data_IF_557340899843
#
_entry.id   IF_557340899843
#
_cell.length_a   1.000
_cell.length_b   1.000
_cell.length_c   1.000
_cell.angle_alpha   90.00
_cell.angle_beta   90.00
_cell.angle_gamma   90.00
#
_symmetry.space_group_name_H-M   'P 1'
#
loop_
_entity.id
_entity.type
_entity.pdbx_description
1 polymer ?
#
# COMPACT_ATOMS: atom_id res chain seq x y z
N UNK A 1 -15.31 10.06 19.70
CA UNK A 1 -14.26 9.58 19.01
C UNK A 1 -14.37 10.37 17.76
N UNK A 2 -13.55 11.30 17.92
CA UNK A 2 -13.75 12.24 16.24
C UNK A 2 -12.99 11.62 15.27
N UNK A 3 -12.91 10.46 14.58
CA UNK A 3 -11.87 10.48 13.70
C UNK A 3 -11.63 11.39 12.74
N UNK A 4 -10.63 12.21 13.24
CA UNK A 4 -9.84 12.85 11.73
C UNK A 4 -8.99 12.54 10.83
N UNK A 5 -10.21 11.81 9.88
CA UNK A 5 -9.75 11.59 8.85
C UNK A 5 -9.45 12.65 8.26
N UNK A 6 -7.76 12.45 8.05
CA UNK A 6 -7.09 13.96 6.76
C UNK A 6 -7.81 14.39 5.49
N UNK A 7 -8.05 15.10 5.22
CA UNK A 7 -9.29 15.71 4.70
C UNK A 7 -9.08 15.43 2.46
N UNK A 8 -7.61 14.98 1.73
CA UNK A 8 -7.57 14.26 1.38
C UNK A 8 -7.73 13.22 0.85
N UNK A 9 -7.93 12.17 1.69
CA UNK A 9 -8.24 10.73 1.38
C UNK A 9 -9.59 10.43 1.53
N UNK A 10 -10.39 10.82 2.46
CA UNK A 10 -11.62 10.59 2.84
C UNK A 10 -12.64 11.01 1.16
N UNK A 11 -12.02 12.11 0.57
CA UNK A 11 -12.71 12.74 -0.52
C UNK A 11 -13.13 11.38 -1.70
N UNK A 12 -11.68 10.63 -2.23
CA UNK A 12 -11.35 9.85 -2.86
C UNK A 12 -12.64 8.34 -3.03
N UNK A 13 -12.37 7.91 -1.84
CA UNK A 13 -13.15 6.71 -1.29
C UNK A 13 -14.63 6.95 -1.12
N UNK A 14 -15.21 7.83 -0.54
CA UNK A 14 -16.16 8.56 -0.41
C UNK A 14 -16.87 8.47 -2.30
N UNK A 15 -16.08 9.58 -2.79
CA UNK A 15 -16.05 9.41 -4.20
C UNK A 15 -16.83 8.15 -5.01
N UNK A 16 -15.66 7.37 -4.81
CA UNK A 16 -15.92 5.75 -5.85
C UNK A 16 -16.52 5.12 -5.12
N UNK A 17 -17.52 5.24 -3.81
CA UNK A 17 -18.21 4.47 -2.79
C UNK A 17 -19.64 5.51 -3.39
N UNK A 18 -19.78 6.00 -3.22
CA UNK A 18 -21.37 7.48 -3.71
C UNK A 18 -21.05 7.35 -5.22
N UNK A 19 -20.47 6.85 -5.96
CA UNK A 19 -20.73 6.96 -6.85
C UNK A 19 -21.41 5.73 -7.56
N UNK A 20 -21.00 4.58 -6.82
CA UNK A 20 -21.10 3.01 -6.72
C UNK A 20 -22.61 3.08 -6.47
N UNK A 21 -23.20 3.73 -4.91
CA UNK A 21 -23.96 3.96 -4.52
C UNK A 21 -25.18 4.39 -4.95
N UNK A 22 -24.81 5.78 -5.44
CA UNK A 22 -25.73 6.60 -6.52
C UNK A 22 -25.68 6.17 -7.66
N UNK A 23 -25.43 5.21 -8.79
CA UNK A 23 -25.64 4.45 -9.24
C UNK A 23 -26.58 3.32 -8.98
N UNK A 24 -26.28 2.81 -7.73
CA UNK A 24 -27.45 1.77 -7.47
C UNK A 24 -28.48 2.39 -6.62
N UNK A 25 -28.91 3.94 -6.13
CA UNK A 25 -29.52 4.18 -5.73
C UNK A 25 -30.60 4.92 -7.18
N UNK A 26 -29.88 5.60 -8.06
CA UNK A 26 -30.81 5.52 -9.24
C UNK A 26 -31.22 4.64 -10.19
N UNK A 27 -30.66 2.86 -9.97
CA UNK A 27 -31.73 2.25 -10.70
C UNK A 27 -32.89 1.35 -9.49
N UNK A 28 -32.80 1.52 -8.10
CA UNK A 28 -33.94 1.75 -7.28
C UNK A 28 -34.92 2.82 -7.11
N UNK A 29 -34.54 4.24 -7.16
CA UNK A 29 -35.68 5.10 -7.38
C UNK A 29 -36.20 4.95 -8.60
N UNK A 30 -36.61 3.64 -9.38
CA UNK A 30 -37.17 4.34 -10.58
C UNK A 30 -38.58 3.73 -10.64
N UNK A 31 -38.93 2.94 -9.06
CA UNK A 31 -40.20 2.78 -9.03
C UNK A 31 -41.48 3.64 -7.68
N UNK A 32 -40.49 4.43 -7.66
CA UNK A 32 -41.81 5.46 -6.46
C UNK A 32 -41.77 6.87 -7.40
N UNK A 33 -43.17 6.99 -8.02
CA UNK A 33 -43.78 8.19 -8.69
C UNK A 33 -43.29 9.74 -8.22
N UNK A 34 -42.08 10.05 -8.33
CA UNK A 34 -42.03 11.34 -8.42
C UNK A 34 -42.53 12.51 -9.01
N UNK A 35 -43.72 12.58 -8.60
CA UNK A 35 -44.47 13.86 -9.16
C UNK A 35 -44.40 15.35 -8.73
N UNK A 36 -43.54 15.89 -9.04
CA UNK A 36 -43.40 16.96 -8.97
C UNK A 36 -44.57 17.58 -10.29
N UNK A 37 -45.50 18.60 -10.97
CA UNK A 37 -46.13 19.31 -11.56
C UNK A 37 -44.89 20.66 -12.07
N UNK A 38 -44.16 19.93 -12.88
CA UNK A 38 -43.13 21.31 -13.59
C UNK A 38 -44.21 20.96 -15.08
N UNK A 39 -44.76 21.74 -15.38
CA UNK A 39 -45.37 22.33 -17.30
C UNK A 39 -43.92 22.08 -17.65
N UNK A 40 -44.30 20.90 -18.82
CA UNK A 40 -43.23 20.27 -19.52
C UNK A 40 -42.22 21.19 -20.57
N UNK A 41 -40.82 21.50 -20.15
CA UNK A 41 -39.57 21.78 -21.35
C UNK A 41 -38.65 20.11 -21.10
N UNK A 42 -38.97 19.87 -22.19
CA UNK A 42 -37.92 18.18 -22.49
C UNK A 42 -38.63 17.55 -21.44
N UNK A 43 -39.12 16.23 -21.72
CA UNK A 43 -39.20 15.41 -20.92
C UNK A 43 -38.23 14.31 -21.27
N UNK A 44 -37.04 14.32 -21.03
CA UNK A 44 -35.77 13.40 -20.99
C UNK A 44 -36.19 12.38 -20.74
N UNK A 45 -36.71 11.32 -21.56
CA UNK A 45 -37.13 9.53 -21.55
C UNK A 45 -35.79 9.35 -21.12
N UNK A 46 -34.45 9.83 -21.50
CA UNK A 46 -33.33 9.37 -21.48
C UNK A 46 -32.53 10.19 -20.65
N UNK A 47 -32.86 11.01 -19.59
CA UNK A 47 -31.66 11.59 -18.60
C UNK A 47 -31.16 10.60 -17.76
N UNK A 48 -31.72 9.62 -17.42
CA UNK A 48 -31.23 8.51 -16.66
C UNK A 48 -30.11 8.14 -16.85
N UNK A 49 -30.41 7.61 -18.57
CA UNK A 49 -29.32 7.09 -19.18
C UNK A 49 -28.58 7.98 -19.49
N UNK A 50 -28.08 9.19 -19.76
CA UNK A 50 -27.45 9.98 -20.17
C UNK A 50 -26.55 10.72 -19.02
N UNK A 51 -27.65 10.72 -17.64
CA UNK A 51 -26.58 10.62 -16.39
C UNK A 51 -25.49 9.64 -16.16
N UNK A 52 -26.28 8.44 -16.84
CA UNK A 52 -25.20 7.20 -16.10
C UNK A 52 -23.83 7.00 -17.33
N UNK A 53 -24.56 7.75 -18.64
CA UNK A 53 -22.90 7.74 -19.35
C UNK A 53 -22.31 8.87 -18.58
N UNK A 54 -22.46 10.18 -18.41
CA UNK A 54 -21.72 10.93 -18.23
C UNK A 54 -20.95 10.77 -17.03
N UNK A 55 -21.58 9.61 -16.19
CA UNK A 55 -20.78 9.53 -14.73
C UNK A 55 -19.75 8.50 -15.17
N UNK A 56 -19.91 7.16 -16.07
CA UNK A 56 -19.34 6.45 -16.67
C UNK A 56 -17.85 7.00 -17.25
N UNK A 57 -18.04 7.88 -17.88
CA UNK A 57 -17.27 8.64 -19.13
C UNK A 57 -16.04 9.40 -17.91
N UNK A 58 -16.77 10.21 -17.12
CA UNK A 58 -16.07 10.53 -16.27
C UNK A 58 -15.62 9.75 -15.11
N UNK A 59 -15.59 8.90 -14.90
CA UNK A 59 -15.33 7.60 -14.01
C UNK A 59 -14.15 6.61 -14.81
N UNK A 60 -14.14 6.64 -16.29
CA UNK A 60 -13.36 6.21 -17.31
C UNK A 60 -12.14 7.36 -16.89
N UNK A 61 -12.40 8.91 -17.30
CA UNK A 61 -11.79 9.78 -17.49
C UNK A 61 -10.48 9.80 -15.87
N UNK A 62 -11.50 9.74 -14.89
CA UNK A 62 -10.44 10.10 -13.71
C UNK A 62 -10.30 9.14 -13.20
N UNK A 63 -10.06 7.70 -13.27
CA UNK A 63 -8.97 6.45 -13.31
C UNK A 63 -7.90 6.10 -14.32
N UNK A 64 -8.30 7.04 -15.65
CA UNK A 64 -7.29 6.41 -16.58
C UNK A 64 -6.34 7.70 -16.11
N UNK A 65 -6.56 8.72 -15.78
CA UNK A 65 -5.25 9.81 -15.19
C UNK A 65 -5.21 9.76 -13.58
N UNK A 66 -5.90 9.13 -12.59
CA UNK A 66 -5.46 9.07 -11.29
C UNK A 66 -5.01 7.86 -11.26
N UNK A 67 -3.95 7.41 -11.46
CA UNK A 67 -3.07 6.43 -11.19
C UNK A 67 -2.38 6.43 -9.54
N UNK A 68 -3.16 5.76 -8.62
CA UNK A 68 -2.59 6.39 -7.14
C UNK A 68 -1.42 5.80 -6.69
N UNK A 69 -0.31 6.95 -6.95
CA UNK A 69 1.27 6.70 -6.18
C UNK A 69 2.04 5.11 -6.92
N UNK A 70 2.15 5.09 -8.37
CA UNK A 70 2.02 4.16 -9.43
C UNK A 70 2.81 5.55 -10.06
N UNK A 71 3.63 4.76 -11.26
CA UNK A 71 4.03 5.64 -12.51
C UNK A 71 2.97 6.37 -13.46
N UNK A 72 3.01 7.48 -12.86
CA UNK A 72 1.73 8.55 -13.88
C UNK A 72 1.68 8.04 -15.46
N UNK A 73 2.55 7.78 -16.10
CA UNK A 73 2.37 6.91 -17.50
C UNK A 73 1.84 5.94 -17.81
N UNK A 74 0.44 5.85 -17.62
CA UNK A 74 -0.18 4.72 -17.61
C UNK A 74 0.41 3.85 -18.95
N UNK A 75 1.09 4.06 -19.88
CA UNK A 75 1.17 3.21 -21.19
C UNK A 75 2.67 2.30 -20.82
N UNK A 76 3.14 2.90 -19.47
CA UNK A 76 4.25 1.91 -18.75
C UNK A 76 3.66 0.47 -17.91
N UNK A 77 2.21 1.14 -17.26
CA UNK A 77 1.60 -0.05 -16.35
C UNK A 77 1.08 -0.79 -17.05
N UNK A 78 2.16 -1.79 -17.95
CA UNK A 78 1.41 -3.00 -18.44
C UNK A 78 2.22 -4.50 -18.15
N UNK A 79 2.82 -4.66 -16.91
CA UNK A 79 4.02 -5.65 -16.42
C UNK A 79 2.62 -5.91 -15.23
N UNK A 80 2.58 -7.55 -15.32
CA UNK A 80 1.73 -8.42 -13.97
C UNK A 80 2.77 -8.45 -13.29
N UNK A 81 2.09 -8.64 -11.65
CA UNK A 81 2.93 -9.24 -10.73
C UNK A 81 2.97 -10.65 -11.02
N UNK A 82 3.60 -11.82 -10.71
CA UNK A 82 3.32 -13.13 -10.69
C UNK A 82 2.75 -13.42 -9.19
N UNK A 83 2.85 -13.31 -8.28
CA UNK A 83 2.07 -13.01 -7.01
C UNK A 83 0.99 -13.47 -6.95
N UNK A 84 -0.16 -14.86 -6.79
CA UNK A 84 -1.37 -14.89 -6.94
C UNK A 84 -1.66 -13.74 -6.24
N UNK A 85 -1.64 -13.21 -5.15
CA UNK A 85 -2.81 -12.45 -4.77
C UNK A 85 -3.01 -10.98 -5.40
N UNK A 86 -1.94 -10.96 -6.32
CA UNK A 86 -1.76 -9.72 -7.39
C UNK A 86 -1.79 -9.90 -8.47
N UNK A 87 -2.82 -10.91 -9.11
CA UNK A 87 -3.12 -11.25 -10.15
C UNK A 87 -3.68 -10.05 -10.71
N UNK A 88 -3.61 -9.73 -12.04
CA UNK A 88 -4.58 -8.58 -12.71
C UNK A 88 -4.22 -7.28 -12.19
N UNK A 89 -3.16 -7.16 -11.36
CA UNK A 89 -2.44 -5.97 -11.14
C UNK A 89 -1.49 -5.70 -11.88
N UNK A 90 -1.43 -4.45 -12.68
CA UNK A 90 -0.42 -4.21 -13.35
C UNK A 90 0.45 -3.23 -12.96
N UNK A 91 1.47 -2.92 -13.26
CA UNK A 91 2.26 -1.95 -12.89
C UNK A 91 3.75 -1.58 -14.28
N UNK A 92 5.11 -0.90 -13.51
CA UNK A 92 6.00 -1.06 -14.47
C UNK A 92 7.25 -2.18 -14.05
N UNK A 93 7.25 -2.66 -14.48
CA UNK A 93 8.64 -3.65 -14.65
C UNK A 93 9.33 -3.51 -13.09
N UNK A 94 10.12 -2.70 -13.35
CA UNK A 94 10.95 -2.31 -12.23
C UNK A 94 9.94 -2.26 -10.83
N UNK A 95 8.99 -1.98 -10.68
CA UNK A 95 7.96 -1.92 -9.49
C UNK A 95 7.35 -3.77 -9.08
N UNK A 96 7.34 -4.51 -10.40
CA UNK A 96 6.95 -6.16 -10.59
C UNK A 96 7.83 -6.39 -9.97
N UNK A 97 9.45 -6.78 -10.67
CA UNK A 97 10.33 -7.16 -10.58
C UNK A 97 10.59 -6.74 -8.83
N UNK A 98 10.45 -5.58 -8.22
CA UNK A 98 10.99 -5.23 -7.51
C UNK A 98 10.01 -6.33 -6.06
N UNK A 99 8.76 -6.73 -6.30
CA UNK A 99 7.94 -7.00 -5.60
C UNK A 99 8.19 -8.33 -5.38
N UNK A 100 7.91 -9.17 -6.74
CA UNK A 100 8.15 -10.56 -6.70
C UNK A 100 9.57 -11.01 -6.72
N UNK A 101 10.89 -10.24 -6.75
CA UNK A 101 11.82 -10.37 -6.07
C UNK A 101 11.88 -10.92 -4.87
N UNK A 102 11.57 -9.38 -3.95
CA UNK A 102 11.46 -9.59 -2.27
C UNK A 102 10.98 -10.87 -1.72
N UNK A 103 9.41 -11.15 -2.44
CA UNK A 103 8.26 -12.27 -2.13
C UNK A 103 9.33 -13.52 -2.27
N UNK A 104 9.56 -13.80 -3.47
CA UNK A 104 10.51 -14.83 -3.54
C UNK A 104 11.54 -15.05 -2.46
N UNK A 105 12.23 -14.53 -2.15
CA UNK A 105 13.29 -14.31 -1.34
C UNK A 105 13.02 -14.50 0.03
N UNK A 106 11.74 -13.96 0.47
CA UNK A 106 10.99 -13.66 1.83
C UNK A 106 10.80 -15.62 2.27
N UNK A 107 10.05 -16.17 0.77
CA UNK A 107 9.74 -17.28 0.80
C UNK A 107 11.01 -18.33 1.24
N UNK A 108 12.06 -18.14 0.69
CA UNK A 108 13.10 -19.21 1.42
C UNK A 108 13.24 -19.34 2.49
N UNK A 109 12.91 -18.35 3.49
CA UNK A 109 13.50 -18.47 4.94
C UNK A 109 12.04 -18.45 5.99
N UNK A 110 10.67 -18.08 5.65
CA UNK A 110 9.78 -18.14 5.94
C UNK A 110 8.42 -18.86 5.47
N UNK A 111 6.99 -19.71 6.25
CA UNK A 111 6.44 -20.02 5.93
C UNK A 111 5.32 -19.38 6.50
N UNK A 112 3.79 -19.58 5.34
CA UNK A 112 2.38 -18.70 6.16
C UNK A 112 2.40 -19.06 7.49
N UNK A 113 1.82 -17.72 8.15
CA UNK A 113 1.62 -17.59 9.50
C UNK A 113 2.92 -17.22 10.60
N UNK A 114 3.92 -17.74 9.83
CA UNK A 114 5.47 -17.34 10.84
C UNK A 114 5.27 -15.72 10.91
N UNK A 115 5.75 -15.24 12.18
CA UNK A 115 6.06 -13.91 12.49
C UNK A 115 7.38 -13.26 11.98
N UNK A 116 7.10 -12.35 11.73
CA UNK A 116 8.09 -11.77 10.23
C UNK A 116 8.32 -10.36 10.93
N UNK A 117 9.65 -9.44 10.82
CA UNK A 117 9.81 -8.08 11.17
C UNK A 117 9.84 -7.11 9.57
N UNK A 118 8.75 -6.88 9.03
CA UNK A 118 8.76 -6.16 7.80
C UNK A 118 8.79 -4.32 8.61
N UNK A 119 9.82 -3.85 8.04
CA UNK A 119 9.87 -2.25 8.50
C UNK A 119 9.96 -0.96 7.17
N UNK A 120 9.59 -0.04 7.38
CA UNK A 120 9.46 1.22 6.27
C UNK A 120 8.28 0.96 5.80
N UNK A 121 6.98 0.64 6.40
CA UNK A 121 5.54 0.99 5.85
C UNK A 121 5.26 -0.14 4.55
N UNK A 122 5.45 -1.17 4.72
CA UNK A 122 5.21 -2.67 3.75
C UNK A 122 4.22 -3.81 4.36
N UNK A 123 3.67 -3.20 4.83
CA UNK A 123 2.60 -4.50 5.64
C UNK A 123 1.92 -4.83 4.58
N UNK A 124 1.81 -4.17 3.12
CA UNK A 124 0.81 -5.26 2.36
C UNK A 124 1.89 -6.77 1.89
N UNK A 125 2.71 -6.69 2.35
CA UNK A 125 3.80 -7.62 2.48
C UNK A 125 3.45 -8.77 3.42
N UNK A 126 2.80 -8.41 4.89
CA UNK A 126 2.25 -9.51 5.64
C UNK A 126 0.83 -10.29 4.57
N UNK A 127 0.54 -9.83 3.84
CA UNK A 127 -0.94 -10.30 2.95
C UNK A 127 -0.31 -11.28 2.22
N UNK A 128 1.10 -10.49 1.23
CA UNK A 128 1.55 -11.34 0.02
C UNK A 128 2.03 -12.66 0.60
N UNK A 129 3.10 -12.79 1.46
CA UNK A 129 2.81 -13.71 2.42
C UNK A 129 2.66 -14.33 3.02
N UNK A 130 1.69 -14.31 3.80
CA UNK A 130 0.87 -15.03 4.37
C UNK A 130 1.09 -14.89 5.74
N UNK A 131 1.71 -14.34 6.22
CA UNK A 131 2.33 -14.40 7.77
C UNK A 131 2.60 -12.95 8.42
N UNK A 132 2.65 -13.04 9.78
CA UNK A 132 2.01 -12.24 10.93
C UNK A 132 3.21 -10.71 11.48
N UNK A 133 2.60 -9.90 11.41
CA UNK A 133 3.49 -8.99 12.06
C UNK A 133 4.27 -9.30 13.37
N UNK A 134 5.36 -9.14 13.88
CA UNK A 134 5.99 -9.66 14.85
C UNK A 134 6.26 -8.62 15.39
N UNK A 135 5.42 -6.97 15.67
CA UNK A 135 5.56 -5.60 16.26
C UNK A 135 4.05 -6.02 16.65
N UNK A 136 4.05 -5.43 17.40
CA UNK A 136 2.03 -4.91 18.19
C UNK A 136 1.60 -3.89 16.87
N UNK A 137 2.04 -2.98 15.74
CA UNK A 137 1.35 -2.44 15.18
C UNK A 137 2.16 -2.61 13.61
N UNK A 138 1.98 -3.34 12.34
CA UNK A 138 2.51 -3.01 11.58
C UNK A 138 2.89 -2.17 10.53
N UNK A 139 2.49 -1.07 10.98
CA UNK A 139 3.05 0.32 10.87
C UNK A 139 3.63 1.46 11.60
N UNK A 140 4.33 0.39 12.38
CA UNK A 140 4.97 0.86 13.40
C UNK A 140 5.77 2.08 13.34
N UNK A 141 6.44 2.19 12.73
CA UNK A 141 7.66 3.24 12.07
C UNK A 141 6.58 4.63 11.91
N UNK A 142 5.19 4.43 11.21
CA UNK A 142 4.85 5.64 11.05
C UNK A 142 3.85 6.15 12.39
N UNK A 143 3.47 5.34 12.93
CA UNK A 143 2.12 5.14 14.08
C UNK A 143 2.82 5.60 15.70
N UNK A 144 3.67 5.17 16.09
CA UNK A 144 4.32 4.94 17.31
C UNK A 144 4.81 6.32 17.53
N UNK A 145 5.21 6.79 18.51
CA UNK A 145 6.04 7.58 19.25
C UNK A 145 7.51 6.85 19.22
N UNK A 146 8.81 8.10 18.75
CA UNK A 146 9.91 7.39 18.53
C UNK A 146 10.29 6.24 19.98
N UNK A 147 9.60 6.62 21.46
CA UNK A 147 9.99 6.08 22.40
C UNK A 147 9.39 4.85 22.49
N UNK A 148 8.02 4.87 22.18
CA UNK A 148 6.95 3.25 21.95
C UNK A 148 8.00 2.23 20.78
N UNK A 149 8.57 3.23 19.85
CA UNK A 149 9.22 2.33 18.90
C UNK A 149 10.17 1.53 19.43
N UNK A 150 11.02 2.44 19.79
CA UNK A 150 12.70 1.76 20.58
C UNK A 150 11.88 1.39 21.55
N UNK A 151 11.19 0.96 22.35
CA UNK A 151 10.97 -0.08 23.19
C UNK A 151 10.57 -1.02 22.91
N UNK A 152 9.59 -0.86 21.80
CA UNK A 152 8.74 -2.13 20.81
C UNK A 152 9.50 -3.32 20.60
N UNK A 153 10.94 -2.41 19.39
CA UNK A 153 12.07 -2.64 19.19
C UNK A 153 12.92 -3.55 20.08
N UNK A 154 13.46 -2.80 20.81
CA UNK A 154 13.99 -3.87 21.73
C UNK A 154 13.60 -4.71 22.33
N UNK A 155 12.15 -4.81 22.95
CA UNK A 155 11.66 -6.09 23.34
C UNK A 155 12.02 -7.35 22.29
N UNK A 156 11.05 -6.59 20.90
CA UNK A 156 11.48 -7.74 19.97
C UNK A 156 12.26 -8.43 19.81
N UNK A 157 13.83 -7.79 19.68
CA UNK A 157 14.85 -8.32 19.70
C UNK A 157 15.78 -8.80 20.83
N UNK A 158 15.37 -9.18 22.01
CA UNK A 158 15.91 -9.59 23.19
C UNK A 158 15.13 -10.61 23.24
N UNK A 159 13.58 -11.04 23.34
CA UNK A 159 12.56 -11.81 23.54
C UNK A 159 11.71 -12.56 22.66
N UNK A 160 12.10 -12.04 21.06
CA UNK A 160 11.29 -12.75 19.92
C UNK A 160 12.12 -12.34 19.11
N UNK A 161 13.19 -12.74 18.47
CA UNK A 161 14.54 -12.12 17.90
C UNK A 161 13.53 -12.77 16.56
N UNK A 162 13.68 -11.90 15.65
CA UNK A 162 12.94 -11.26 14.13
C UNK A 162 14.04 -13.19 13.27
N UNK A 163 13.29 -13.96 12.34
CA UNK A 163 14.05 -14.87 11.58
C UNK A 163 14.92 -14.07 11.07
N UNK A 164 14.15 -12.96 9.84
CA UNK A 164 14.43 -12.51 8.94
C UNK A 164 13.54 -10.87 9.36
N UNK A 165 14.70 -9.85 8.99
CA UNK A 165 14.23 -8.50 9.05
C UNK A 165 14.46 -7.94 7.47
N UNK A 166 13.23 -7.50 6.98
CA UNK A 166 13.12 -6.73 5.79
C UNK A 166 12.91 -4.81 5.63
N UNK A 167 13.62 -4.55 5.48
CA UNK A 167 13.28 -3.17 5.27
C UNK A 167 12.63 -2.54 3.63
N UNK A 168 12.05 -2.13 3.28
CA UNK A 168 12.32 -0.81 2.09
C UNK A 168 12.91 -0.10 2.34
N UNK A 169 13.72 0.23 0.75
CA UNK A 169 14.37 1.52 0.77
C UNK A 169 13.40 2.39 0.22
N UNK A 170 13.73 3.61 0.70
CA UNK A 170 12.87 4.67 0.17
C UNK A 170 11.30 5.20 0.48
N UNK A 171 10.25 5.20 -0.51
CA UNK A 171 9.07 5.33 0.15
C UNK A 171 8.39 5.61 -0.67
N UNK A 172 7.69 3.84 -0.53
CA UNK A 172 6.48 3.18 -1.55
C UNK A 172 5.14 4.16 -1.28
N UNK A 173 5.60 4.89 -0.22
CA UNK A 173 4.16 6.11 -0.43
C UNK A 173 3.94 7.05 -1.09
N UNK A 174 5.37 7.75 -1.39
CA UNK A 174 5.56 9.39 -1.49
C UNK A 174 6.80 9.14 -3.39
N UNK A 175 7.01 8.11 -3.17
CA UNK A 175 7.85 8.22 -4.45
C UNK A 175 6.62 7.44 -5.88
N UNK A 176 6.77 8.41 -6.80
CA UNK A 176 5.87 7.43 -7.74
C UNK A 176 6.92 6.81 -8.42
N UNK A 177 8.04 6.99 -8.89
CA UNK A 177 8.82 6.69 -9.42
C UNK A 177 9.94 5.71 -8.55
N UNK A 178 10.15 5.17 -7.72
CA UNK A 178 10.45 3.41 -6.75
C UNK A 178 9.41 2.92 -7.50
N UNK A 179 10.41 1.68 -8.15
CA UNK A 179 12.44 1.55 -6.99
C UNK A 179 13.35 2.15 -7.72
N UNK A 180 13.09 2.92 -8.53
CA UNK A 180 14.43 3.32 -9.35
C UNK A 180 15.51 4.71 -9.16
N UNK A 181 14.51 5.67 -8.10
CA UNK A 181 15.40 7.06 -7.88
C UNK A 181 15.31 6.38 -6.23
N UNK A 182 15.70 5.24 -6.11
CA UNK A 182 15.62 5.33 -4.21
C UNK A 182 17.11 5.86 -3.77
N UNK A 183 17.34 7.10 -3.36
CA UNK A 183 18.25 7.71 -2.19
C UNK A 183 17.56 6.98 -1.65
N UNK A 184 18.48 6.13 -0.21
CA UNK A 184 18.40 5.43 0.75
C UNK A 184 17.67 6.44 2.05
N UNK A 185 17.25 7.34 1.53
CA UNK A 185 16.71 8.23 2.79
C UNK A 185 15.97 9.11 2.12
N UNK A 186 14.73 8.78 1.35
CA UNK A 186 13.74 9.08 0.26
C UNK A 186 12.62 9.18 1.94
N UNK A 187 12.89 9.17 3.49
CA UNK A 187 12.08 8.67 4.49
C UNK A 187 11.20 9.63 4.82
N UNK A 188 9.90 9.66 5.26
CA UNK A 188 9.82 11.30 5.81
C UNK A 188 10.59 11.58 6.94
N UNK A 189 11.12 12.72 6.90
CA UNK A 189 11.98 13.11 8.35
C UNK A 189 11.62 12.56 9.67
N UNK A 190 10.61 12.91 10.23
CA UNK A 190 10.05 12.30 11.29
C UNK A 190 10.30 10.36 11.64
N UNK A 191 10.71 9.83 10.80
CA UNK A 191 11.26 8.53 10.93
C UNK A 191 12.74 8.31 10.62
N UNK A 192 13.05 9.02 10.09
CA UNK A 192 14.42 8.97 9.94
C UNK A 192 15.55 8.75 11.33
N UNK A 193 15.45 9.09 12.23
CA UNK A 193 15.83 8.31 13.79
C UNK A 193 15.87 7.12 14.33
N UNK A 194 14.25 6.81 13.81
CA UNK A 194 13.19 5.99 14.09
C UNK A 194 14.56 4.28 13.16
N UNK A 195 14.80 4.87 11.97
CA UNK A 195 15.13 4.25 10.80
C UNK A 195 16.72 3.77 11.37
N UNK A 196 17.03 4.83 11.61
CA UNK A 196 18.87 4.56 11.76
C UNK A 196 19.13 3.89 13.29
N UNK A 197 17.64 4.02 14.33
CA UNK A 197 17.65 3.04 15.47
C UNK A 197 17.48 1.41 15.08
N UNK A 198 16.74 1.26 14.11
CA UNK A 198 16.55 -0.22 13.50
C UNK A 198 17.78 -0.60 13.18
N UNK A 199 18.45 0.49 12.10
CA UNK A 199 19.93 -0.13 11.71
C UNK A 199 20.68 -0.57 12.69
N UNK A 200 20.69 0.21 13.72
CA UNK A 200 21.87 0.18 14.85
C UNK A 200 21.34 -0.75 15.73
N UNK A 201 20.46 -1.16 15.85
CA UNK A 201 19.40 -2.82 16.79
C UNK A 201 19.88 -3.60 16.22
N UNK A 202 19.94 -3.54 14.31
CA UNK A 202 20.49 -4.89 13.39
C UNK A 202 21.37 -4.74 13.73
N UNK A 203 22.67 -3.82 13.41
CA UNK A 203 24.22 -4.28 13.99
C UNK A 203 24.04 -4.55 15.10
N UNK A 204 24.03 -4.25 16.33
CA UNK A 204 23.80 -4.99 18.02
C UNK A 204 23.55 -6.38 18.00
N UNK A 205 22.67 -6.64 17.35
CA UNK A 205 22.09 -8.36 17.17
C UNK A 205 22.66 -9.20 16.10
N UNK A 206 23.96 -8.68 15.80
CA UNK A 206 24.62 -9.38 15.11
C UNK A 206 23.62 -9.68 13.57
N UNK A 207 22.97 -9.12 12.61
CA UNK A 207 22.25 -9.35 11.47
C UNK A 207 22.75 -8.38 10.69
N UNK A 208 23.20 -9.59 9.27
CA UNK A 208 23.54 -8.97 8.43
C UNK A 208 22.76 -9.17 6.86
N UNK A 209 23.21 -8.36 6.07
CA UNK A 209 22.20 -8.19 4.81
C UNK A 209 22.92 -9.39 3.60
N UNK A 210 21.71 -9.90 3.71
CA UNK A 210 21.98 -11.32 3.08
C UNK A 210 21.27 -10.91 1.33
N UNK A 211 20.54 -10.45 1.05
CA UNK A 211 19.68 -10.07 0.14
C UNK A 211 19.51 -8.53 -0.32
N UNK A 212 19.82 -7.91 -1.16
CA UNK A 212 19.28 -7.05 -1.52
C UNK A 212 18.49 -6.57 -2.77
N UNK A 213 17.91 -5.75 -3.33
CA UNK A 213 17.50 -4.93 -4.69
C UNK A 213 17.33 -3.66 -4.76
N UNK A 214 16.41 -3.20 -5.79
CA UNK A 214 16.50 -1.89 -5.71
C UNK A 214 15.82 -1.31 -4.82
N UNK A 215 14.44 -1.86 -3.94
CA UNK A 215 13.31 -1.61 -3.77
C UNK A 215 13.59 -2.09 -2.10
N UNK A 216 14.19 -3.37 -1.79
CA UNK A 216 14.16 -3.94 -0.32
C UNK A 216 15.64 -4.49 -0.05
N UNK A 217 15.93 -4.43 0.90
CA UNK A 217 16.89 -4.68 1.81
C UNK A 217 16.44 -6.58 2.47
N UNK A 218 17.05 -7.44 2.96
CA UNK A 218 16.83 -8.48 3.54
C UNK A 218 17.92 -8.84 4.61
N UNK A 219 17.92 -8.51 5.91
CA UNK A 219 18.66 -9.14 7.04
C UNK A 219 18.61 -10.54 7.59
N UNK A 220 19.61 -11.14 7.50
CA UNK A 220 19.50 -12.86 8.62
C UNK A 220 20.05 -12.12 9.78
N UNK A 221 20.17 -12.95 10.68
CA UNK A 221 21.35 -13.06 11.80
C UNK A 221 22.86 -14.00 11.23
N UNK A 222 23.20 -13.56 11.80
CA UNK A 222 25.09 -14.04 11.20
C UNK A 222 25.19 -15.53 11.10
N UNK A 223 24.95 -16.26 12.13
CA UNK A 223 24.68 -17.54 11.69
C UNK A 223 23.54 -18.52 11.05
N UNK A 224 23.32 -17.74 10.11
CA UNK A 224 22.16 -18.32 9.06
C UNK A 224 22.77 -17.76 7.63
N UNK A 225 23.09 -16.65 7.71
CA UNK A 225 24.19 -16.57 6.14
C UNK A 225 24.88 -17.83 6.13
N UNK A 226 24.09 -17.88 4.39
CA UNK A 226 24.75 -18.98 3.89
C UNK A 226 26.30 -18.89 3.21
#
# INVERSE_FOLDING_TARGET
>A
MIINLGSNVMNWTAMYLSTSVAIVLLFHVSETDFRYDLKPFIQFKNLKKFIIVILLIFGIITNFFNIFRDNPNRFELVHSFKTENLKFVFSTEERVNAIDEVIKEIKKYVKPHDEVLFMNNIPLLYYLTETKPLTSNPWSLNLLSENSFKSDLKDIFINRPPKIVVIAKGSLRRDNKWPENVDKISVHQRNVEKLDYLYETIDLFDYRLDWENNGFELYLKSNMVK
#
